data_IF_924610420863
#
_entry.id   IF_924610420863
#
_cell.length_a   1.000
_cell.length_b   1.000
_cell.length_c   1.000
_cell.angle_alpha   90.00
_cell.angle_beta   90.00
_cell.angle_gamma   90.00
#
_symmetry.space_group_name_H-M   'P 1'
#
loop_
_entity.id
_entity.type
_entity.pdbx_description
1 polymer ?
#
# COMPACT_ATOMS: atom_id res chain seq x y z
N UNK A 1 -6.55 21.94 -2.15
CA UNK A 1 -5.25 22.09 -1.66
C UNK A 1 -4.05 21.83 -2.46
N UNK A 2 -2.66 22.61 -2.25
CA UNK A 2 -2.06 22.07 -3.23
C UNK A 2 -1.05 20.75 -2.40
N UNK A 3 -1.26 19.87 -3.57
CA UNK A 3 -0.12 18.70 -3.04
C UNK A 3 -1.23 17.82 -2.52
N UNK A 4 -2.42 18.06 -2.76
CA UNK A 4 -3.55 16.82 -2.06
C UNK A 4 -3.84 15.96 -3.38
N UNK A 5 -3.48 14.87 -3.64
CA UNK A 5 -4.46 13.94 -5.22
C UNK A 5 -5.56 13.85 -4.65
N UNK A 6 -7.27 14.15 -5.19
CA UNK A 6 -8.25 13.80 -5.28
C UNK A 6 -8.35 12.10 -5.00
N UNK A 7 -7.24 11.35 -5.74
CA UNK A 7 -7.77 10.20 -5.97
C UNK A 7 -7.24 9.31 -4.58
N UNK A 8 -5.94 10.10 -4.05
CA UNK A 8 -5.31 9.71 -2.70
C UNK A 8 -6.47 9.52 -1.61
N UNK A 9 -7.75 10.27 -2.22
CA UNK A 9 -8.42 10.40 -0.70
C UNK A 9 -9.64 9.83 -0.91
N UNK A 10 -9.99 9.59 -1.97
CA UNK A 10 -10.88 8.65 -2.64
C UNK A 10 -10.68 7.15 -2.62
N UNK A 11 -9.41 7.14 -2.33
CA UNK A 11 -9.09 5.44 -1.90
C UNK A 11 -8.40 5.56 -0.41
N UNK A 12 -8.29 6.51 0.38
CA UNK A 12 -7.87 6.36 1.64
C UNK A 12 -9.47 6.34 2.17
N UNK A 13 -11.05 6.60 1.55
CA UNK A 13 -11.93 6.87 2.11
C UNK A 13 -12.59 4.91 1.51
N UNK A 14 -11.95 4.24 0.59
CA UNK A 14 -11.88 3.12 0.20
C UNK A 14 -11.92 2.11 0.96
N UNK A 15 -10.89 2.45 1.55
CA UNK A 15 -10.23 1.30 2.46
C UNK A 15 -10.99 1.20 3.58
N UNK A 16 -12.09 2.19 4.05
CA UNK A 16 -12.73 1.74 5.43
C UNK A 16 -13.59 0.33 5.10
N UNK A 17 -14.01 0.98 3.90
CA UNK A 17 -15.34 -0.25 3.61
C UNK A 17 -15.27 -1.05 2.89
N UNK A 18 -14.05 -1.10 1.67
CA UNK A 18 -13.79 -2.01 0.57
C UNK A 18 -13.60 -3.25 1.19
N UNK A 19 -13.07 -4.38 0.92
CA UNK A 19 -12.44 -5.42 1.09
C UNK A 19 -10.85 -5.39 0.63
N UNK A 20 -10.34 -6.13 1.68
CA UNK A 20 -8.74 -5.62 1.41
C UNK A 20 -8.00 -6.05 -0.11
N UNK A 21 -8.48 -7.22 -0.39
CA UNK A 21 -8.34 -7.57 -2.03
C UNK A 21 -8.46 -6.48 -2.90
N UNK A 22 -9.61 -5.82 -2.60
CA UNK A 22 -10.15 -4.64 -3.65
C UNK A 22 -9.23 -3.63 -3.44
N UNK A 23 -9.26 -3.41 -2.43
CA UNK A 23 -8.18 -1.88 -2.11
C UNK A 23 -6.64 -2.37 -2.75
N UNK A 24 -6.34 -3.72 -2.50
CA UNK A 24 -5.29 -3.87 -2.91
C UNK A 24 -4.89 -3.70 -4.87
N UNK A 25 -5.94 -4.06 -5.46
CA UNK A 25 -6.41 -3.70 -6.94
C UNK A 25 -6.31 -2.38 -7.39
N UNK A 26 -6.97 -1.93 -6.38
CA UNK A 26 -7.63 -0.19 -6.89
C UNK A 26 -6.36 0.42 -6.80
N UNK A 27 -5.48 0.17 -5.58
CA UNK A 27 -4.14 1.40 -5.64
C UNK A 27 -3.15 0.77 -6.17
N UNK A 28 -3.53 -0.81 -7.00
CA UNK A 28 -2.40 -0.93 -7.80
C UNK A 28 -2.13 -0.54 -8.87
N UNK A 29 -3.90 0.30 -9.26
CA UNK A 29 -4.25 0.48 -10.53
C UNK A 29 -3.82 1.77 -10.67
N UNK A 30 -4.10 2.27 -9.70
CA UNK A 30 -3.94 4.21 -9.17
C UNK A 30 -2.46 4.73 -9.42
N UNK A 31 -1.32 3.30 -9.17
CA UNK A 31 0.19 3.75 -9.38
C UNK A 31 0.37 3.04 -10.46
N UNK A 32 -0.26 2.58 -11.40
CA UNK A 32 0.43 1.93 -12.63
C UNK A 32 -0.19 3.30 -13.83
N UNK A 33 -1.40 3.66 -13.28
CA UNK A 33 -2.11 4.78 -14.33
C UNK A 33 -1.38 6.20 -13.81
N UNK A 34 -0.37 6.35 -12.64
CA UNK A 34 0.15 7.40 -12.34
C UNK A 34 -1.04 8.67 -11.72
N UNK A 35 -1.86 8.38 -11.28
CA UNK A 35 -3.15 9.12 -10.50
C UNK A 35 -2.74 9.05 -9.34
N UNK A 36 -2.04 8.18 -8.37
CA UNK A 36 -1.09 9.14 -7.60
C UNK A 36 0.46 8.50 -7.57
N UNK A 37 0.78 9.96 -7.23
CA UNK A 37 2.25 10.42 -7.55
C UNK A 37 2.99 10.96 -6.55
N UNK A 38 4.20 11.39 -6.82
CA UNK A 38 5.21 11.92 -5.54
C UNK A 38 5.18 11.08 -4.90
N UNK A 39 6.15 11.96 -3.86
CA UNK A 39 6.84 10.29 -3.10
C UNK A 39 5.44 10.45 -1.23
N UNK A 40 4.69 11.70 -1.17
CA UNK A 40 4.48 12.05 -0.06
C UNK A 40 2.88 11.30 -0.43
N UNK A 41 1.62 11.74 -1.52
CA UNK A 41 0.62 10.92 -1.27
C UNK A 41 1.14 9.03 -1.84
N UNK A 42 1.85 8.33 -2.29
CA UNK A 42 2.65 7.20 -2.07
C UNK A 42 2.91 6.57 -1.15
N UNK A 43 3.28 7.35 -0.05
CA UNK A 43 3.82 6.73 1.19
C UNK A 43 2.60 6.87 2.07
N UNK A 44 1.86 7.78 2.12
CA UNK A 44 0.37 7.37 2.68
C UNK A 44 -0.55 6.37 1.80
N UNK A 45 -0.76 6.15 1.18
CA UNK A 45 -2.03 5.06 0.80
C UNK A 45 -1.23 3.87 0.78
N UNK A 46 0.56 3.62 0.73
CA UNK A 46 1.36 2.00 0.70
C UNK A 46 0.95 1.55 2.35
N UNK A 47 1.51 2.84 2.73
CA UNK A 47 1.58 2.57 4.36
C UNK A 47 0.07 2.65 5.31
N UNK A 48 -1.21 3.36 4.69
CA UNK A 48 -2.42 2.98 5.11
C UNK A 48 -2.59 1.39 4.74
N UNK A 49 -2.58 0.97 3.25
CA UNK A 49 -2.76 -0.82 2.94
C UNK A 49 -2.10 -1.55 3.51
N UNK A 50 -0.83 -1.22 3.74
CA UNK A 50 -0.03 -2.09 4.47
C UNK A 50 -0.28 -2.40 6.08
N UNK A 51 -0.76 -1.61 6.84
CA UNK A 51 -1.24 -1.31 7.79
C UNK A 51 -2.70 -2.56 7.89
N UNK A 52 -3.43 -2.26 6.84
CA UNK A 52 -4.71 -3.26 6.91
C UNK A 52 -4.17 -4.49 6.69
N UNK A 53 -2.94 -4.80 5.69
CA UNK A 53 -3.13 -5.70 5.92
C UNK A 53 -2.64 -6.53 7.09
N UNK A 54 -1.21 -5.99 8.21
CA UNK A 54 -1.17 -6.48 9.19
C UNK A 54 -2.17 -6.52 10.36
N UNK A 55 -3.09 -5.59 10.33
CA UNK A 55 -4.53 -5.81 10.67
C UNK A 55 -4.86 -6.70 10.51
N UNK A 56 -5.48 -6.95 9.82
CA UNK A 56 -6.03 -8.54 9.30
C UNK A 56 -5.65 -10.02 9.48
N UNK A 57 -3.83 -10.03 9.15
CA UNK A 57 -3.30 -11.51 8.95
C UNK A 57 -2.59 -11.09 11.03
N UNK A 58 -3.01 -9.82 11.70
CA UNK A 58 -1.65 -10.00 12.85
C UNK A 58 -2.15 -11.11 13.87
N UNK A 59 -3.16 -11.74 13.62
CA UNK A 59 -3.17 -13.12 14.74
C UNK A 59 -3.28 -14.15 14.23
N UNK A 60 -2.62 -14.60 12.81
CA UNK A 60 -2.18 -15.27 12.14
C UNK A 60 -1.06 -16.18 11.95
N UNK A 61 -0.29 -16.97 11.10
CA UNK A 61 0.83 -16.65 11.36
C UNK A 61 2.19 -15.82 10.92
N UNK A 62 2.69 -15.55 11.44
CA UNK A 62 3.62 -14.66 11.43
C UNK A 62 4.38 -14.68 9.54
N UNK A 63 4.64 -15.84 9.79
CA UNK A 63 5.52 -16.22 8.35
C UNK A 63 4.03 -15.88 6.91
N UNK A 64 3.28 -15.99 7.80
CA UNK A 64 2.01 -16.21 6.31
C UNK A 64 1.79 -14.64 6.18
N UNK A 65 1.82 -13.74 7.56
CA UNK A 65 2.00 -12.10 7.11
C UNK A 65 3.55 -11.53 6.73
N UNK A 66 4.57 -12.52 6.54
CA UNK A 66 5.41 -11.80 6.10
C UNK A 66 5.51 -11.72 4.28
N UNK A 67 4.92 -13.24 4.36
CA UNK A 67 4.49 -13.35 3.01
C UNK A 67 3.67 -12.56 1.86
N UNK A 68 2.52 -12.59 2.97
CA UNK A 68 1.36 -10.93 2.22
C UNK A 68 1.94 -10.30 2.00
N UNK A 69 2.80 -9.67 2.74
CA UNK A 69 3.16 -8.43 2.45
C UNK A 69 4.61 -8.56 1.33
N UNK A 70 5.08 -9.21 1.74
CA UNK A 70 5.91 -9.33 0.43
C UNK A 70 5.57 -9.48 -1.09
N UNK A 71 4.32 -10.36 -1.18
CA UNK A 71 3.21 -10.10 -1.87
C UNK A 71 3.59 -8.90 -2.71
N UNK A 72 2.38 -8.49 -1.25
CA UNK A 72 1.27 -7.25 -1.80
C UNK A 72 2.72 -6.02 -2.44
N UNK A 73 3.47 -5.89 -1.30
CA UNK A 73 4.43 -5.39 -1.78
C UNK A 73 5.60 -4.81 -3.33
N UNK A 74 5.73 -6.38 -3.60
CA UNK A 74 6.02 -6.41 -4.60
C UNK A 74 5.21 -5.93 -5.69
N UNK A 75 4.34 -6.17 -6.11
CA UNK A 75 2.91 -5.72 -6.90
C UNK A 75 2.93 -4.51 -6.78
N UNK A 76 2.92 -3.47 -5.63
CA UNK A 76 3.31 -2.10 -5.54
C UNK A 76 4.22 -1.67 -6.01
N UNK A 77 5.09 -1.84 -5.88
CA UNK A 77 6.83 -1.80 -6.36
C UNK A 77 6.89 -1.93 -8.24
N UNK A 78 6.12 -2.90 -8.65
CA UNK A 78 6.35 -3.08 -10.29
C UNK A 78 5.23 -2.17 -10.44
N UNK A 79 4.28 -1.78 -10.12
CA UNK A 79 2.93 -0.73 -10.61
C UNK A 79 3.90 0.53 -10.81
N UNK A 80 4.97 0.77 -9.72
CA UNK A 80 5.51 2.47 -9.77
C UNK A 80 6.84 2.34 -9.03
N UNK A 81 7.72 1.43 -10.60
CA UNK A 81 8.82 1.56 -10.28
C UNK A 81 9.54 2.80 -9.68
N UNK A 82 9.30 3.80 -10.64
CA UNK A 82 10.21 4.87 -10.16
C UNK A 82 9.74 5.89 -8.87
N UNK A 83 8.87 5.43 -8.51
CA UNK A 83 8.66 6.05 -6.89
C UNK A 83 9.17 5.05 -6.12
N UNK A 84 10.68 5.32 -5.37
CA UNK A 84 11.41 5.13 -4.24
C UNK A 84 10.63 4.67 -3.04
N UNK A 85 10.20 5.27 -2.63
CA UNK A 85 9.04 5.57 -1.19
C UNK A 85 8.19 3.69 -1.14
N UNK A 86 7.87 3.38 -2.24
CA UNK A 86 6.79 2.57 -2.54
C UNK A 86 7.79 1.27 -1.50
N UNK A 87 9.32 0.93 -2.07
CA UNK A 87 9.93 -0.46 -1.76
C UNK A 87 10.36 0.33 -0.63
N UNK A 88 11.01 1.54 -0.16
CA UNK A 88 11.30 2.18 1.34
C UNK A 88 9.95 1.27 2.64
N UNK A 89 8.95 1.72 1.75
CA UNK A 89 8.31 1.56 2.78
C UNK A 89 7.37 -0.04 3.18
N UNK A 90 7.89 -0.85 2.61
CA UNK A 90 7.77 -2.01 2.12
C UNK A 90 8.52 -2.84 3.39
N UNK A 91 9.63 -2.33 2.87
CA UNK A 91 11.00 -2.63 3.60
C UNK A 91 10.57 -2.45 5.12
N UNK A 92 10.16 -0.88 5.41
CA UNK A 92 10.11 -0.45 6.87
C UNK A 92 8.96 -1.24 7.45
N UNK A 93 7.98 -1.82 6.93
CA UNK A 93 7.07 -2.43 7.48
C UNK A 93 7.51 -4.07 7.49
N UNK A 94 8.45 -4.35 6.97
CA UNK A 94 8.91 -5.68 6.89
C UNK A 94 9.71 -5.76 7.99
N UNK A 95 10.84 -5.06 8.42
CA UNK A 95 11.40 -4.44 9.61
C UNK A 95 10.80 -4.99 11.00
N UNK A 96 9.49 -3.99 10.73
CA UNK A 96 8.78 -3.71 11.93
C UNK A 96 8.33 -4.94 13.04
N UNK A 97 7.85 -6.14 11.51
CA UNK A 97 6.99 -7.48 11.86
C UNK A 97 8.00 -8.04 12.36
N UNK A 98 9.25 -8.53 11.55
CA UNK A 98 10.44 -9.58 12.43
C UNK A 98 11.21 -9.44 13.57
#
# INVERSE_FOLDING_TARGET
MAGYAPNLDLYLKSLKTAPLESSIESLINLLKRRQIRNSRPCAIAVAELLKRVVAKFKWTDIGKLLMRIQQVGQRLIEAQPREMVVGNIVRRVLGMIR
#
